data_IF_611290622819
#
_entry.id   IF_611290622819
#
_cell.length_a   1.000
_cell.length_b   1.000
_cell.length_c   1.000
_cell.angle_alpha   90.00
_cell.angle_beta   90.00
_cell.angle_gamma   90.00
#
_symmetry.space_group_name_H-M   'P 1'
#
loop_
_entity.id
_entity.type
_entity.pdbx_description
1 polymer ?
#
# COMPACT_ATOMS: atom_id res chain seq x y z
N UNK A 1 7.48 -31.17 -34.89
CA UNK A 1 6.34 -30.31 -34.22
C UNK A 1 6.85 -30.05 -32.72
N UNK A 2 6.60 -28.90 -32.68
CA UNK A 2 7.11 -28.02 -31.48
C UNK A 2 5.89 -28.51 -29.79
N UNK A 3 6.55 -30.08 -29.73
CA UNK A 3 5.70 -30.36 -28.27
C UNK A 3 5.66 -29.39 -26.81
N UNK A 4 6.23 -28.26 -26.92
CA UNK A 4 6.23 -27.30 -26.08
C UNK A 4 5.44 -26.01 -26.36
N UNK A 5 5.50 -25.14 -27.37
CA UNK A 5 4.56 -24.25 -27.78
C UNK A 5 3.62 -24.35 -27.30
N UNK A 6 2.53 -25.13 -26.76
CA UNK A 6 1.45 -24.36 -26.01
C UNK A 6 1.92 -23.85 -24.17
N UNK A 7 2.80 -24.76 -23.82
CA UNK A 7 3.69 -24.47 -23.13
C UNK A 7 4.20 -23.44 -22.20
N UNK A 8 4.99 -22.83 -23.23
CA UNK A 8 5.34 -21.21 -23.78
C UNK A 8 4.88 -20.43 -23.51
N UNK A 9 3.94 -20.60 -24.56
CA UNK A 9 2.74 -19.26 -24.64
C UNK A 9 2.15 -19.10 -23.47
N UNK A 10 2.12 -20.04 -22.45
CA UNK A 10 1.25 -19.84 -21.26
C UNK A 10 2.09 -19.67 -19.74
N UNK A 11 3.40 -19.89 -20.65
CA UNK A 11 4.73 -19.23 -18.74
C UNK A 11 4.77 -17.71 -19.47
N UNK A 12 4.90 -17.31 -21.34
CA UNK A 12 4.90 -15.74 -21.06
C UNK A 12 3.86 -15.05 -21.03
N UNK A 13 2.66 -16.08 -21.11
CA UNK A 13 1.05 -14.91 -20.86
C UNK A 13 1.56 -14.14 -19.43
N UNK A 14 1.49 -15.58 -18.39
CA UNK A 14 1.65 -15.19 -17.01
C UNK A 14 2.65 -14.03 -16.79
N UNK A 15 4.09 -14.57 -17.42
CA UNK A 15 4.53 -13.40 -16.34
C UNK A 15 4.73 -11.89 -17.13
N UNK A 16 3.84 -11.87 -18.62
CA UNK A 16 3.81 -10.72 -18.98
C UNK A 16 2.29 -10.04 -18.27
N UNK A 17 1.27 -10.73 -17.90
CA UNK A 17 0.31 -10.09 -17.16
C UNK A 17 0.98 -9.82 -15.68
N UNK A 18 1.57 -10.67 -14.98
CA UNK A 18 2.23 -11.14 -13.83
C UNK A 18 2.77 -9.26 -13.68
N UNK A 19 3.83 -9.33 -14.61
CA UNK A 19 4.69 -8.21 -14.43
C UNK A 19 4.14 -7.06 -14.32
N UNK A 20 3.12 -6.76 -15.37
CA UNK A 20 1.91 -5.63 -15.98
C UNK A 20 1.35 -5.37 -14.25
N UNK A 21 0.78 -6.26 -13.74
CA UNK A 21 -0.10 -6.43 -12.66
C UNK A 21 0.78 -5.31 -11.05
N UNK A 22 2.11 -6.05 -11.31
CA UNK A 22 3.16 -5.80 -10.00
C UNK A 22 3.10 -4.02 -10.36
N UNK A 23 3.96 -3.72 -11.48
CA UNK A 23 4.44 -2.60 -11.89
C UNK A 23 2.97 -1.59 -11.83
N UNK A 24 1.87 -1.85 -11.90
CA UNK A 24 0.22 -0.94 -11.43
C UNK A 24 0.39 -1.27 -9.69
N UNK A 25 0.87 -2.00 -9.00
CA UNK A 25 0.49 -2.04 -7.58
C UNK A 25 1.46 -1.15 -7.40
N UNK A 26 2.91 -1.11 -7.58
CA UNK A 26 4.24 -0.52 -7.43
C UNK A 26 4.11 0.97 -7.61
N UNK A 27 3.01 1.10 -8.66
CA UNK A 27 2.86 2.69 -8.82
C UNK A 27 1.82 3.28 -8.18
N UNK A 28 0.82 2.33 -7.74
CA UNK A 28 -0.46 2.78 -6.40
C UNK A 28 0.15 2.85 -5.15
N UNK A 29 1.12 2.16 -5.04
CA UNK A 29 1.90 1.82 -3.35
C UNK A 29 2.60 3.38 -3.58
N UNK A 30 3.38 3.61 -4.36
CA UNK A 30 4.06 5.07 -4.42
C UNK A 30 3.13 6.19 -4.44
N UNK A 31 2.12 6.55 -5.38
CA UNK A 31 1.34 7.53 -5.19
C UNK A 31 0.61 7.00 -3.86
N UNK A 32 0.03 6.33 -3.42
CA UNK A 32 -0.44 6.41 -1.99
C UNK A 32 0.40 6.89 -0.90
N UNK A 33 1.57 6.52 -1.08
CA UNK A 33 2.71 6.96 -0.27
C UNK A 33 2.96 8.81 -0.25
N UNK A 34 3.18 8.87 -1.29
CA UNK A 34 3.36 10.44 -1.30
C UNK A 34 1.72 11.09 -1.02
N UNK A 35 0.82 10.90 -1.15
CA UNK A 35 -0.65 11.15 -0.57
C UNK A 35 -0.51 11.04 0.81
N UNK A 36 -0.19 10.35 1.62
CA UNK A 36 0.12 10.09 2.67
C UNK A 36 1.07 10.72 3.59
N UNK A 37 2.29 10.87 2.33
CA UNK A 37 2.97 12.01 3.20
C UNK A 37 3.08 13.43 3.17
N UNK A 38 1.63 13.93 2.33
CA UNK A 38 1.41 14.93 2.42
C UNK A 38 0.40 15.36 3.56
N UNK A 39 -0.15 14.22 4.27
CA UNK A 39 -1.30 14.25 5.23
C UNK A 39 -0.47 14.15 6.46
N UNK A 40 1.18 13.81 6.51
CA UNK A 40 1.87 13.42 7.39
C UNK A 40 2.29 14.80 7.92
N UNK A 41 1.87 16.32 8.03
CA UNK A 41 2.14 17.32 8.43
C UNK A 41 1.97 17.58 9.69
N UNK A 42 2.85 18.72 10.83
CA UNK A 42 2.34 18.84 12.09
C UNK A 42 1.21 19.40 12.34
N UNK A 43 0.57 19.82 11.57
CA UNK A 43 -0.73 20.89 11.35
C UNK A 43 -2.00 20.12 10.90
N UNK A 44 -1.59 19.02 10.13
CA UNK A 44 -2.96 17.71 10.06
C UNK A 44 -2.76 16.70 11.58
N UNK A 45 -1.92 16.57 11.72
CA UNK A 45 -1.54 15.63 13.35
C UNK A 45 -2.05 16.84 13.95
N UNK A 46 -1.63 17.76 14.13
CA UNK A 46 -2.35 18.50 15.28
C UNK A 46 -4.08 19.09 15.30
N UNK A 47 -4.78 18.63 13.95
CA UNK A 47 -5.84 18.40 13.38
C UNK A 47 -6.68 16.96 13.79
N UNK A 48 -5.91 15.98 13.86
CA UNK A 48 -6.21 14.68 14.48
C UNK A 48 -6.81 14.62 15.56
N UNK A 49 -5.43 15.28 16.26
CA UNK A 49 -5.23 15.37 17.70
C UNK A 49 -6.12 15.66 18.47
N UNK A 50 -6.87 16.97 17.77
CA UNK A 50 -8.18 17.67 18.24
C UNK A 50 -9.65 16.73 18.17
N UNK A 51 -9.28 15.96 17.46
CA UNK A 51 -10.08 15.20 17.10
C UNK A 51 -10.69 13.84 18.08
N UNK A 52 -9.74 14.04 18.78
CA UNK A 52 -10.04 12.73 19.93
C UNK A 52 -9.68 13.74 21.85
N UNK A 53 -9.26 14.69 21.68
CA UNK A 53 -9.16 16.19 22.68
C UNK A 53 -11.27 15.40 23.63
N UNK A 54 -10.33 15.20 24.84
CA UNK A 54 -11.76 14.79 25.86
C UNK A 54 -11.86 13.19 25.77
N UNK A 55 -11.00 12.20 25.16
CA UNK A 55 -11.12 10.72 25.21
C UNK A 55 -9.85 10.18 24.91
N UNK A 56 -9.25 8.86 25.57
CA UNK A 56 -8.37 8.45 24.91
C UNK A 56 -7.82 8.35 23.17
N UNK A 57 -6.84 8.61 23.02
CA UNK A 57 -6.91 8.68 21.90
C UNK A 57 -5.59 6.77 20.99
N UNK A 58 -6.92 6.23 20.67
CA UNK A 58 -7.27 4.69 20.40
C UNK A 58 -5.88 4.86 19.88
N UNK A 59 -4.92 5.39 19.49
CA UNK A 59 -3.27 4.96 18.55
C UNK A 59 -2.58 5.02 19.38
N UNK A 60 -2.74 5.36 20.25
CA UNK A 60 -1.80 5.18 21.52
C UNK A 60 -2.14 3.92 22.48
N UNK A 61 -3.00 3.14 21.89
CA UNK A 61 -3.39 2.20 22.90
C UNK A 61 -2.48 0.73 22.84
N UNK A 62 -1.63 0.33 23.70
CA UNK A 62 -0.74 -0.81 23.19
C UNK A 62 -1.50 -2.20 22.66
N UNK A 63 -2.93 -2.38 22.41
CA UNK A 63 -3.43 -2.64 21.53
C UNK A 63 -3.15 -2.52 20.07
N UNK A 64 -3.01 -1.82 19.78
CA UNK A 64 -3.14 -0.81 18.39
C UNK A 64 -1.48 -1.48 17.45
N UNK A 65 -1.43 -2.16 17.50
CA UNK A 65 0.21 -3.07 16.77
C UNK A 65 0.11 -2.38 15.23
N UNK A 66 -0.60 -2.37 14.89
CA UNK A 66 -0.50 -1.85 13.45
C UNK A 66 -0.42 -0.06 13.58
N UNK A 67 0.03 0.87 14.58
CA UNK A 67 0.88 1.89 15.15
C UNK A 67 1.86 1.53 15.61
N UNK A 68 2.28 0.49 15.42
CA UNK A 68 3.91 0.17 16.18
C UNK A 68 5.06 0.49 14.62
N UNK A 69 5.33 1.46 14.69
CA UNK A 69 6.81 2.12 13.55
C UNK A 69 7.52 2.88 14.35
#
# INVERSE_FOLDING_TARGET
>A
MMKYGPALMVGTSIAVVGSFIASQLTTSSRNLDRAFAKYNSPQSEASRKRSFEGAPDPRTNLLNCLGWK
#
